data_IF_996841082384
#
_entry.id   IF_996841082384
#
_cell.length_a   1.000
_cell.length_b   1.000
_cell.length_c   1.000
_cell.angle_alpha   90.00
_cell.angle_beta   90.00
_cell.angle_gamma   90.00
#
_symmetry.space_group_name_H-M   'P 1'
#
loop_
_entity.id
_entity.type
_entity.pdbx_description
1 polymer ?
#
# COMPACT_ATOMS: atom_id res chain seq x y z
N UNK A 1 22.66 1.22 -2.42
CA UNK A 1 22.72 0.85 -1.32
C UNK A 1 22.08 1.39 0.01
N UNK A 2 22.19 2.35 0.13
CA UNK A 2 20.91 3.38 0.85
C UNK A 2 19.86 2.79 0.84
N UNK A 3 18.68 2.63 0.09
CA UNK A 3 17.53 2.33 -0.37
C UNK A 3 17.50 1.23 -0.10
N UNK A 4 18.22 -0.10 -0.14
CA UNK A 4 18.04 -1.52 0.88
C UNK A 4 18.12 -1.60 1.90
N UNK A 5 19.28 -0.35 2.82
CA UNK A 5 19.06 -0.42 4.03
C UNK A 5 17.99 0.18 4.99
N UNK A 6 17.43 1.72 4.12
CA UNK A 6 15.85 1.68 4.78
C UNK A 6 15.16 0.95 4.24
N UNK A 7 14.63 0.27 3.60
CA UNK A 7 13.53 -0.93 3.19
C UNK A 7 13.80 -2.18 4.09
N UNK A 8 15.39 -2.61 4.61
CA UNK A 8 15.39 -3.54 5.88
C UNK A 8 14.96 -3.11 6.82
N UNK A 9 15.25 -2.10 7.26
CA UNK A 9 14.43 -1.28 8.49
C UNK A 9 12.98 -0.90 8.60
N UNK A 10 12.61 -0.83 7.58
CA UNK A 10 10.97 -0.44 7.65
C UNK A 10 9.97 -2.37 7.54
N UNK A 11 10.97 -3.26 7.41
CA UNK A 11 10.69 -4.98 6.81
C UNK A 11 10.75 -5.02 8.39
N UNK A 12 11.90 -4.71 9.15
CA UNK A 12 11.97 -4.76 10.89
C UNK A 12 10.95 -4.34 11.63
N UNK A 13 10.40 -2.80 11.26
CA UNK A 13 9.57 -2.35 11.83
C UNK A 13 8.14 -3.20 12.01
N UNK A 14 7.66 -3.59 10.28
CA UNK A 14 6.53 -4.38 9.95
C UNK A 14 6.44 -5.96 11.08
N UNK A 15 8.03 -6.20 10.48
CA UNK A 15 8.20 -7.87 11.49
C UNK A 15 7.83 -7.77 13.05
N UNK A 16 7.79 -6.73 13.83
CA UNK A 16 7.72 -6.06 15.05
C UNK A 16 6.06 -6.20 15.72
N UNK A 17 5.47 -5.61 14.22
CA UNK A 17 4.13 -5.76 14.56
C UNK A 17 3.17 -6.74 13.72
N UNK A 18 3.88 -7.47 13.12
CA UNK A 18 3.25 -9.00 13.42
C UNK A 18 3.51 -9.66 14.61
N UNK A 19 4.95 -9.58 14.92
CA UNK A 19 5.14 -10.49 16.40
C UNK A 19 4.06 -9.97 17.28
N UNK A 20 3.62 -8.90 17.24
CA UNK A 20 2.99 -8.18 18.33
C UNK A 20 1.40 -8.60 18.14
N UNK A 21 0.97 -8.63 17.06
CA UNK A 21 -0.17 -9.03 16.60
C UNK A 21 -0.11 -10.82 17.28
N UNK A 22 0.51 -11.77 16.30
CA UNK A 22 0.73 -13.40 16.86
C UNK A 22 0.56 -13.25 18.36
N UNK A 23 1.42 -12.79 19.27
CA UNK A 23 1.87 -12.95 20.89
C UNK A 23 0.04 -12.76 21.32
N UNK A 24 -0.20 -11.23 21.05
CA UNK A 24 -1.54 -10.61 21.43
C UNK A 24 -2.48 -11.74 21.71
N UNK A 25 -2.71 -12.28 19.76
CA UNK A 25 -3.40 -12.96 19.65
C UNK A 25 -3.28 -14.54 20.62
N UNK A 26 -1.99 -14.95 21.09
CA UNK A 26 -2.01 -16.10 21.27
C UNK A 26 -2.54 -15.97 22.72
N UNK A 27 -2.06 -15.01 23.35
CA UNK A 27 -2.74 -14.70 24.91
C UNK A 27 -4.36 -14.78 25.07
N UNK A 28 -4.97 -14.22 24.12
CA UNK A 28 -6.30 -13.63 24.37
C UNK A 28 -7.02 -15.05 23.77
N UNK A 29 -6.61 -16.06 22.89
CA UNK A 29 -6.81 -17.85 23.07
C UNK A 29 -6.63 -18.64 24.09
N UNK A 30 -5.64 -18.06 24.78
CA UNK A 30 -5.33 -18.49 25.65
C UNK A 30 -6.54 -18.46 26.80
N UNK A 31 -6.70 -16.79 26.83
CA UNK A 31 -7.94 -16.62 27.94
C UNK A 31 -9.63 -17.01 27.73
N UNK A 32 -9.72 -17.59 26.53
CA UNK A 32 -10.80 -18.06 26.38
C UNK A 32 -11.53 -17.32 25.11
N UNK A 33 -10.87 -15.96 24.67
CA UNK A 33 -11.69 -14.77 23.83
C UNK A 33 -11.69 -15.15 22.50
N UNK A 34 -12.97 -14.78 22.20
CA UNK A 34 -13.32 -14.71 20.74
C UNK A 34 -12.40 -14.07 19.64
N UNK A 35 -11.50 -14.60 18.79
CA UNK A 35 -10.75 -13.63 17.72
C UNK A 35 -10.61 -14.44 16.55
N UNK A 36 -11.18 -12.85 15.45
CA UNK A 36 -11.73 -11.90 15.83
C UNK A 36 -12.81 -11.16 16.66
N UNK A 37 -13.12 -10.55 17.71
CA UNK A 37 -14.35 -10.02 17.89
C UNK A 37 -15.35 -9.76 17.16
N UNK A 38 -15.25 -9.12 16.04
CA UNK A 38 -15.89 -8.54 14.76
C UNK A 38 -15.90 -9.45 13.61
N UNK A 39 -17.02 -8.97 13.04
CA UNK A 39 -16.92 -9.40 11.80
C UNK A 39 -16.53 -7.85 11.01
N UNK A 40 -15.30 -8.63 9.83
CA UNK A 40 -14.78 -8.12 9.01
C UNK A 40 -15.51 -7.96 7.69
N UNK A 41 -15.33 -7.10 7.26
CA UNK A 41 -15.67 -7.12 5.20
C UNK A 41 -14.79 -7.64 4.93
N UNK A 42 -15.12 -8.83 4.49
CA UNK A 42 -13.89 -9.45 3.75
C UNK A 42 -14.03 -9.48 1.92
N UNK A 43 -15.43 -9.14 1.73
CA UNK A 43 -15.51 -9.01 0.41
C UNK A 43 -14.99 -7.64 -0.19
N UNK A 44 -15.13 -6.03 0.95
CA UNK A 44 -14.40 -4.80 0.74
C UNK A 44 -12.94 -5.10 0.50
N UNK A 45 -12.21 -5.87 1.77
CA UNK A 45 -11.10 -5.58 2.18
C UNK A 45 -10.53 -6.33 0.57
N UNK A 46 -11.09 -7.53 -0.23
CA UNK A 46 -10.42 -8.35 -0.91
C UNK A 46 -10.26 -7.34 -2.52
N UNK A 47 -11.57 -6.58 -2.54
CA UNK A 47 -11.21 -5.82 -3.93
C UNK A 47 -10.49 -4.45 -3.85
N UNK A 48 -10.18 -4.12 -2.13
CA UNK A 48 -8.91 -3.03 -1.82
C UNK A 48 -7.84 -3.88 -2.55
N UNK A 49 -7.18 -4.67 -1.82
CA UNK A 49 -6.45 -5.71 -1.90
C UNK A 49 -5.68 -6.08 -3.67
N UNK A 50 -6.99 -6.17 -4.21
CA UNK A 50 -6.57 -6.34 -5.76
C UNK A 50 -6.42 -5.64 -6.82
N UNK A 51 -6.83 -4.18 -6.45
CA UNK A 51 -6.55 -2.87 -6.86
C UNK A 51 -5.45 -2.79 -6.52
N UNK A 52 -5.17 -2.61 -5.01
CA UNK A 52 -3.68 -2.28 -4.83
C UNK A 52 -2.55 -3.21 -5.55
N UNK A 53 -2.84 -4.65 -5.74
CA UNK A 53 -2.21 -5.65 -6.42
C UNK A 53 -1.56 -5.10 -7.81
N UNK A 54 -3.19 -4.93 -8.48
CA UNK A 54 -2.60 -4.36 -10.06
C UNK A 54 -2.22 -2.89 -9.84
N UNK A 55 -2.20 -2.12 -8.95
CA UNK A 55 -1.16 -1.01 -9.02
C UNK A 55 0.41 -1.00 -9.10
N UNK A 56 0.45 -2.31 -8.48
CA UNK A 56 1.88 -2.83 -8.59
C UNK A 56 2.17 -3.32 -9.71
N UNK A 57 1.34 -3.54 -10.97
CA UNK A 57 1.96 -4.05 -12.22
C UNK A 57 1.80 -2.65 -13.38
N UNK A 58 0.35 -1.87 -12.57
CA UNK A 58 0.92 -0.71 -13.40
C UNK A 58 2.27 0.24 -13.47
N UNK A 59 2.60 0.40 -11.83
CA UNK A 59 4.00 0.84 -11.20
C UNK A 59 5.43 -0.07 -12.05
N UNK A 60 5.13 -1.43 -12.22
CA UNK A 60 6.37 -2.02 -12.81
C UNK A 60 5.85 -1.28 -14.43
N UNK A 61 5.32 -0.94 -14.95
CA UNK A 61 4.92 -0.92 -16.57
C UNK A 61 5.50 0.39 -16.57
N UNK A 62 5.50 1.51 -15.78
CA UNK A 62 5.86 2.89 -15.64
C UNK A 62 7.32 2.74 -15.59
N UNK A 63 7.81 1.56 -14.73
CA UNK A 63 9.58 1.90 -14.89
C UNK A 63 10.15 1.05 -16.04
N UNK A 64 9.09 -0.09 -16.75
CA UNK A 64 9.90 -0.44 -18.53
C UNK A 64 9.29 0.47 -19.37
N UNK A 65 8.63 1.63 -18.76
CA UNK A 65 8.48 2.55 -19.84
C UNK A 65 9.85 3.35 -19.77
N UNK A 66 9.86 4.20 -19.47
CA UNK A 66 11.61 4.58 -18.72
C UNK A 66 12.50 4.46 -18.82
N UNK A 67 12.84 3.21 -19.07
CA UNK A 67 13.67 2.10 -19.03
C UNK A 67 13.96 2.06 -20.92
N UNK A 68 12.69 2.02 -21.50
CA UNK A 68 12.70 2.42 -23.06
C UNK A 68 12.86 3.64 -23.19
N UNK A 69 12.95 4.78 -22.95
CA UNK A 69 13.01 6.07 -22.86
C UNK A 69 11.90 6.86 -23.38
N UNK A 70 10.63 5.96 -23.38
CA UNK A 70 9.25 6.24 -23.17
C UNK A 70 8.69 7.35 -22.13
N UNK A 71 9.20 8.78 -22.36
CA UNK A 71 8.90 9.43 -21.29
C UNK A 71 7.65 10.31 -21.90
N UNK A 72 7.37 11.23 -23.10
CA UNK A 72 6.43 11.64 -23.34
C UNK A 72 4.99 10.85 -23.71
N UNK A 73 3.75 11.87 -23.26
CA UNK A 73 2.87 11.29 -23.20
C UNK A 73 2.26 10.67 -24.66
N UNK A 74 2.03 9.74 -24.62
CA UNK A 74 1.45 8.91 -25.63
C UNK A 74 0.02 9.11 -26.26
N UNK A 75 0.23 9.51 -27.51
CA UNK A 75 -0.78 10.18 -28.67
C UNK A 75 -2.55 9.57 -28.69
N UNK A 76 -2.25 8.14 -27.90
CA UNK A 76 -3.59 7.33 -28.02
C UNK A 76 -3.95 6.96 -26.36
N UNK A 77 -4.89 7.02 -26.11
CA UNK A 77 -5.05 6.79 -24.13
C UNK A 77 -5.39 4.85 -24.50
N UNK A 78 -6.05 4.74 -25.53
CA UNK A 78 -6.26 3.36 -26.03
C UNK A 78 -5.60 2.19 -26.25
N UNK A 79 -4.38 2.55 -26.41
CA UNK A 79 -3.30 1.88 -26.41
C UNK A 79 -1.99 1.63 -25.33
N UNK A 80 -2.44 0.74 -24.36
CA UNK A 80 -1.54 0.98 -23.36
C UNK A 80 -0.09 0.79 -23.74
N UNK A 81 0.08 -0.23 -24.83
CA UNK A 81 1.79 -0.73 -24.86
C UNK A 81 2.92 0.94 -25.62
N UNK A 82 1.60 2.20 -25.47
CA UNK A 82 2.22 3.09 -26.12
C UNK A 82 2.32 3.87 -25.06
N UNK A 83 1.86 3.93 -23.60
CA UNK A 83 1.86 4.51 -22.73
C UNK A 83 3.18 4.78 -22.36
N UNK A 84 3.75 6.21 -21.59
CA UNK A 84 4.91 6.72 -20.91
C UNK A 84 4.64 6.45 -19.98
N UNK A 85 5.90 6.83 -18.76
CA UNK A 85 6.10 6.68 -17.56
C UNK A 85 4.82 7.78 -16.95
N UNK A 86 4.35 8.69 -17.75
CA UNK A 86 3.46 9.96 -16.83
C UNK A 86 2.40 8.73 -16.61
N UNK A 87 1.79 8.45 -16.99
CA UNK A 87 -0.23 7.66 -17.58
C UNK A 87 0.32 6.57 -16.53
N UNK A 88 1.27 5.91 -16.90
CA UNK A 88 1.45 4.60 -15.98
C UNK A 88 1.31 5.04 -14.13
N UNK A 89 2.09 6.09 -13.98
CA UNK A 89 2.59 6.88 -12.26
C UNK A 89 0.95 7.23 -12.26
N UNK A 90 0.27 8.09 -13.02
CA UNK A 90 -0.72 8.17 -12.92
C UNK A 90 -2.01 7.28 -12.20
N UNK A 91 -1.78 6.48 -12.98
CA UNK A 91 -2.99 4.93 -13.20
C UNK A 91 -2.56 5.19 -11.98
N UNK A 92 -1.00 4.47 -11.69
CA UNK A 92 -0.99 3.59 -10.23
C UNK A 92 -1.18 4.50 -8.77
N UNK A 93 -0.83 6.29 -9.11
CA UNK A 93 -1.34 7.06 -7.80
C UNK A 93 -3.37 6.90 -7.89
N UNK A 94 -4.00 6.90 -8.59
CA UNK A 94 -5.49 7.00 -8.13
C UNK A 94 -5.92 5.43 -7.86
N UNK A 95 -5.11 4.55 -8.42
CA UNK A 95 -4.96 3.13 -7.73
C UNK A 95 -4.95 3.07 -6.03
N UNK A 96 -3.74 3.95 -5.96
CA UNK A 96 -3.11 3.62 -4.40
C UNK A 96 -4.00 4.63 -3.52
N UNK A 97 -4.69 5.64 -4.21
CA UNK A 97 -5.91 6.63 -3.60
C UNK A 97 -6.81 6.08 -3.47
N UNK A 98 -7.52 5.20 -4.46
CA UNK A 98 -8.61 4.15 -4.21
C UNK A 98 -8.58 3.63 -3.08
N UNK A 99 -7.67 2.60 -3.06
CA UNK A 99 -7.32 2.08 -1.41
C UNK A 99 -6.81 2.46 -0.09
N UNK A 100 -6.47 3.72 -0.32
CA UNK A 100 -6.45 4.51 1.07
C UNK A 100 -7.93 5.20 1.58
N UNK A 101 -8.78 5.59 0.46
CA UNK A 101 -9.83 6.02 0.73
C UNK A 101 -10.75 4.96 1.28
N UNK A 102 -10.86 3.84 0.47
CA UNK A 102 -11.66 2.66 0.58
C UNK A 102 -10.91 2.04 2.35
N UNK A 103 -9.87 1.84 2.82
CA UNK A 103 -9.09 1.47 3.86
C UNK A 103 -10.24 2.83 4.80
N UNK A 104 -9.97 3.98 4.59
CA UNK A 104 -10.74 4.71 5.49
C UNK A 104 -11.69 4.58 5.36
N UNK A 105 -12.86 4.48 4.27
CA UNK A 105 -14.08 4.06 4.56
C UNK A 105 -14.56 3.17 5.54
N UNK A 106 -13.98 1.78 5.88
CA UNK A 106 -13.92 1.20 6.48
C UNK A 106 -13.65 0.92 7.99
N UNK A 107 -12.27 1.92 8.07
CA UNK A 107 -12.52 2.51 9.82
C UNK A 107 -13.84 3.19 9.91
N UNK A 108 -14.10 4.24 9.36
CA UNK A 108 -14.99 4.88 9.82
C UNK A 108 -16.47 4.77 9.63
N UNK A 109 -16.57 3.94 8.90
CA UNK A 109 -18.25 3.23 8.60
C UNK A 109 -18.53 2.10 9.27
N UNK A 110 -17.60 1.00 9.24
CA UNK A 110 -17.85 -0.04 9.16
C UNK A 110 -17.36 -0.56 10.58
N UNK A 111 -16.09 -0.21 11.33
CA UNK A 111 -15.75 -0.80 12.73
C UNK A 111 -16.11 0.23 13.22
N UNK A 112 -15.70 1.36 13.21
CA UNK A 112 -16.72 2.56 14.56
C UNK A 112 -18.20 2.78 14.43
N UNK A 113 -18.92 2.59 13.33
CA UNK A 113 -20.20 3.21 13.41
C UNK A 113 -21.28 2.20 13.53
N UNK A 114 -20.82 0.32 12.59
CA UNK A 114 -21.26 -0.78 12.87
C UNK A 114 -20.84 -1.40 14.29
N UNK A 115 -19.59 -1.91 14.01
CA UNK A 115 -19.46 -2.74 14.87
C UNK A 115 -18.65 -2.22 16.56
N UNK A 116 -18.65 -0.62 16.24
CA UNK A 116 -18.73 0.19 17.60
C UNK A 116 -16.50 -0.14 17.96
N UNK A 117 -15.80 -0.62 17.39
CA UNK A 117 -14.21 -1.02 17.43
C UNK A 117 -13.76 0.13 17.47
N UNK A 118 -13.31 0.16 18.41
CA UNK A 118 -12.28 1.16 18.88
C UNK A 118 -10.69 0.91 19.12
N UNK A 119 -9.86 1.91 19.25
CA UNK A 119 -8.50 1.29 19.91
C UNK A 119 -8.17 0.98 21.09
N UNK A 120 -9.55 1.35 22.18
CA UNK A 120 -9.41 1.08 23.62
C UNK A 120 -10.36 -0.15 24.09
N UNK A 121 -11.07 -0.38 22.98
CA UNK A 121 -12.01 -1.57 23.10
C UNK A 121 -11.90 -2.71 23.80
N UNK A 122 -10.59 -3.08 22.65
CA UNK A 122 -9.96 -4.26 22.79
C UNK A 122 -8.52 -4.58 22.52
N UNK A 123 -7.60 -5.83 22.64
CA UNK A 123 -6.52 -5.82 22.82
C UNK A 123 -6.61 -6.35 21.00
N UNK A 124 -7.83 -6.75 20.53
CA UNK A 124 -7.68 -6.63 18.51
C UNK A 124 -7.74 -5.74 17.95
N UNK A 125 -8.59 -4.73 18.47
CA UNK A 125 -8.93 -3.62 17.58
C UNK A 125 -7.84 -2.62 17.65
N UNK A 126 -6.51 -2.23 19.16
CA UNK A 126 -5.20 -1.60 18.92
C UNK A 126 -4.87 -1.98 18.42
N UNK A 127 -3.96 -3.23 17.89
CA UNK A 127 -3.49 -4.25 16.97
C UNK A 127 -3.42 -4.19 15.63
N UNK A 128 -4.95 -4.19 15.20
CA UNK A 128 -5.62 -4.40 13.99
C UNK A 128 -5.09 -2.34 13.91
N UNK A 129 -5.78 -1.51 14.35
CA UNK A 129 -5.50 -0.19 13.88
C UNK A 129 -4.24 0.10 13.85
N UNK A 130 -3.34 -0.13 14.60
CA UNK A 130 -2.01 0.07 14.64
C UNK A 130 -1.09 -0.37 13.27
N UNK A 131 -1.33 -1.53 12.88
CA UNK A 131 -0.71 -2.65 12.26
C UNK A 131 -1.38 -2.14 10.71
N UNK A 132 -2.73 -1.80 10.76
CA UNK A 132 -2.94 -1.37 9.37
C UNK A 132 -3.27 0.26 9.09
N UNK A 133 -2.99 0.99 9.90
CA UNK A 133 -2.89 2.28 10.06
C UNK A 133 -1.33 2.90 9.76
N UNK A 134 -0.45 1.84 10.44
CA UNK A 134 1.05 2.13 9.72
C UNK A 134 1.50 1.80 8.55
N UNK A 135 0.58 1.08 7.87
CA UNK A 135 0.62 0.56 7.15
C UNK A 135 0.50 1.21 5.73
N UNK A 136 -1.34 2.32 6.66
CA UNK A 136 -1.72 3.53 5.69
C UNK A 136 -1.05 4.46 6.01
N UNK A 137 -0.51 4.65 6.21
CA UNK A 137 0.88 6.03 6.63
C UNK A 137 1.84 5.42 5.48
N UNK A 138 2.13 4.26 5.13
CA UNK A 138 3.20 4.59 4.12
C UNK A 138 2.76 3.93 3.03
N UNK A 139 1.36 3.37 2.54
CA UNK A 139 0.99 3.91 1.11
C UNK A 139 0.69 5.75 0.73
N UNK A 140 0.45 6.04 2.01
CA UNK A 140 0.49 7.43 1.99
C UNK A 140 1.38 8.56 1.53
N UNK A 141 2.74 7.72 1.88
CA UNK A 141 4.12 8.33 2.25
C UNK A 141 4.13 7.83 0.41
N UNK A 142 3.74 7.09 -0.20
CA UNK A 142 4.46 6.47 -1.77
C UNK A 142 3.67 7.45 -2.36
N UNK A 143 2.45 7.35 -2.45
CA UNK A 143 1.50 8.06 -2.57
C UNK A 143 2.39 10.01 -2.98
N UNK A 144 2.58 10.55 -1.97
CA UNK A 144 3.00 11.81 -1.78
C UNK A 144 4.48 11.64 -2.79
N UNK A 145 5.32 10.24 -2.83
CA UNK A 145 6.49 10.58 -3.88
C UNK A 145 6.10 10.52 -4.85
N UNK A 146 4.84 9.45 -5.71
CA UNK A 146 4.47 9.42 -6.96
C UNK A 146 4.01 11.36 -7.15
N UNK A 147 3.54 12.19 -6.10
CA UNK A 147 3.48 13.39 -6.70
C UNK A 147 4.75 13.82 -7.04
N UNK A 148 5.26 13.84 -6.28
CA UNK A 148 6.76 14.69 -6.25
C UNK A 148 7.36 14.09 -7.60
N UNK A 149 7.79 12.96 -7.56
CA UNK A 149 8.09 12.07 -9.14
C UNK A 149 7.44 12.67 -9.79
N UNK A 150 6.13 12.69 -10.25
CA UNK A 150 5.05 13.30 -11.21
C UNK A 150 5.24 14.36 -11.60
N UNK A 151 5.47 15.74 -10.59
CA UNK A 151 5.92 16.90 -10.90
C UNK A 151 7.17 17.59 -11.28
N UNK A 152 7.83 16.74 -10.65
CA UNK A 152 9.21 16.85 -11.29
C UNK A 152 9.12 16.61 -13.24
N UNK A 153 8.60 15.55 -13.27
CA UNK A 153 8.71 14.42 -14.60
C UNK A 153 7.57 15.66 -15.80
N UNK A 154 6.48 15.77 -15.11
CA UNK A 154 6.12 17.28 -15.82
C UNK A 154 7.04 18.63 -15.73
N UNK A 155 7.34 19.07 -14.83
CA UNK A 155 8.29 19.92 -15.25
C UNK A 155 9.36 20.18 -15.93
N UNK A 156 10.23 18.97 -16.38
CA UNK A 156 11.50 18.55 -17.04
C UNK A 156 11.00 18.40 -18.34
N UNK A 157 11.39 19.19 -19.14
CA UNK A 157 12.22 18.86 -20.57
C UNK A 157 12.56 17.80 -21.34
N UNK A 158 13.59 17.36 -20.43
CA UNK A 158 13.90 15.92 -20.99
C UNK A 158 13.93 15.14 -19.66
N UNK A 159 14.16 13.74 -19.29
CA UNK A 159 14.46 12.94 -18.23
C UNK A 159 15.45 12.80 -18.27
N UNK A 160 16.34 13.42 -16.40
CA UNK A 160 17.22 12.92 -16.44
C UNK A 160 17.83 11.76 -15.65
N UNK A 161 18.81 11.07 -15.76
CA UNK A 161 19.35 10.11 -15.03
C UNK A 161 18.94 9.74 -13.21
N UNK A 162 19.13 11.06 -12.79
CA UNK A 162 18.71 11.38 -11.71
C UNK A 162 16.88 10.65 -11.14
N UNK A 163 16.32 11.61 -11.94
CA UNK A 163 14.96 11.26 -11.98
C UNK A 163 14.34 9.49 -12.33
N UNK A 164 15.18 8.77 -13.47
CA UNK A 164 15.23 7.39 -13.86
C UNK A 164 15.72 6.89 -12.37
N UNK A 165 16.37 7.08 -11.83
CA UNK A 165 16.99 6.23 -10.53
C UNK A 165 15.81 6.70 -9.67
N UNK A 166 15.08 7.56 -8.70
CA UNK A 166 14.00 8.47 -8.36
C UNK A 166 12.90 7.50 -8.99
N UNK A 167 12.61 7.16 -10.17
CA UNK A 167 11.13 6.75 -9.87
C UNK A 167 11.35 5.23 -10.20
N UNK A 168 12.86 4.19 -10.04
CA UNK A 168 12.74 3.12 -9.78
C UNK A 168 12.81 2.87 -8.14
N UNK A 169 13.19 3.40 -7.59
CA UNK A 169 13.54 3.76 -6.01
C UNK A 169 12.05 3.52 -5.34
N UNK A 170 10.92 4.75 -5.79
CA UNK A 170 9.78 4.63 -5.70
C UNK A 170 8.75 3.59 -6.30
N UNK A 171 9.44 2.58 -6.91
CA UNK A 171 8.60 1.56 -7.52
C UNK A 171 9.00 0.64 -6.30
N UNK A 172 10.43 0.41 -6.06
CA UNK A 172 10.87 -0.51 -4.74
C UNK A 172 9.93 -0.27 -3.65
N UNK A 173 9.77 0.99 -3.21
CA UNK A 173 9.18 1.10 -2.26
C UNK A 173 7.89 0.86 -2.70
N UNK A 174 7.37 0.99 -3.52
CA UNK A 174 5.48 0.63 -3.28
C UNK A 174 5.48 -0.90 -3.33
N UNK A 175 6.59 -1.61 -4.38
CA UNK A 175 6.23 -3.10 -3.98
C UNK A 175 6.32 -3.35 -2.84
N UNK A 176 7.13 -2.96 -1.77
CA UNK A 176 7.63 -3.21 -0.58
C UNK A 176 6.28 -3.20 0.51
N UNK A 177 5.77 -2.03 -0.08
CA UNK A 177 4.65 -1.64 0.81
C UNK A 177 3.37 -2.80 0.30
N UNK A 178 3.02 -3.12 -0.93
CA UNK A 178 2.27 -3.97 -1.25
C UNK A 178 2.15 -5.64 -0.87
N UNK A 179 3.66 -5.71 -0.46
CA UNK A 179 4.09 -7.48 0.15
C UNK A 179 3.93 -7.20 1.67
N UNK A 180 4.51 -6.27 2.50
CA UNK A 180 3.51 -6.10 3.80
C UNK A 180 2.10 -6.30 3.65
N UNK A 181 1.28 -5.31 2.75
CA UNK A 181 -0.29 -5.25 2.77
C UNK A 181 -0.98 -7.02 2.61
N UNK A 182 -0.11 -7.65 1.67
CA UNK A 182 -0.59 -9.11 1.52
C UNK A 182 0.19 -9.83 2.70
N UNK A 183 0.95 -9.96 3.33
CA UNK A 183 1.16 -10.56 4.91
C UNK A 183 -0.13 -9.74 5.90
N UNK A 184 0.04 -8.52 5.85
CA UNK A 184 -1.42 -7.99 7.05
C UNK A 184 -2.77 -8.36 6.21
N UNK A 185 -2.73 -8.44 4.81
CA UNK A 185 -4.42 -9.16 4.44
C UNK A 185 -4.44 -10.47 4.82
N UNK A 186 -3.42 -11.34 4.86
CA UNK A 186 -3.55 -13.23 5.03
C UNK A 186 -3.63 -13.39 6.89
N UNK A 187 -3.00 -12.46 7.69
CA UNK A 187 -3.09 -12.47 8.94
C UNK A 187 -4.24 -12.16 9.70
N UNK A 188 -4.66 -11.00 9.05
CA UNK A 188 -6.09 -10.07 9.69
C UNK A 188 -7.38 -10.91 9.10
N UNK A 189 -7.39 -11.06 7.83
CA UNK A 189 -8.77 -11.36 7.11
C UNK A 189 -8.52 -12.84 6.80
N UNK A 190 -7.66 -13.65 6.65
CA UNK A 190 -8.07 -15.06 6.31
C UNK A 190 -7.76 -16.05 7.70
N UNK A 191 -6.92 -15.85 8.04
CA UNK A 191 -6.24 -16.91 9.26
C UNK A 191 -6.58 -16.28 10.81
N UNK A 192 -8.16 -16.69 10.88
CA UNK A 192 -8.45 -16.41 12.48
C UNK A 192 -8.80 -17.68 13.21
#
# INVERSE_FOLDING_TARGET
MGTIIWLSSELMFFAALFAMYFTIRSVDKGLGEKWPPVHLDLPLATVNTLVLLASSVTCQMGVFAIERGQVRRSRSIFHPMSWGLREWYVLTFFMGLYFVLGQGYEYLFDLVRTEHLTLSDSNYGSVFYIATGFHGLHVTGGLIAFLFLLGRTYAARKVTHEQQVSAIVVSYYWHFVDVVWIGLFTTIYLIH
#
